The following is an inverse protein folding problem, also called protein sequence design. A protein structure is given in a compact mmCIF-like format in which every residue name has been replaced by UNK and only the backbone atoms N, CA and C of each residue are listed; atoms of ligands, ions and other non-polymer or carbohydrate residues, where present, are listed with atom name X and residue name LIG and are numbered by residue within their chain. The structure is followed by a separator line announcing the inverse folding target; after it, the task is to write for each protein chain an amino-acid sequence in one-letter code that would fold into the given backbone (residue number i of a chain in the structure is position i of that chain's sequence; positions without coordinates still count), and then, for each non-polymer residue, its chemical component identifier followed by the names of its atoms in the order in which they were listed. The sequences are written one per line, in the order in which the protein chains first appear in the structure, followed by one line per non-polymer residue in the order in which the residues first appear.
data_IF_202035064044
#
_entry.id   IF_202035064044
#
_cell.length_a   1.000
_cell.length_b   1.000
_cell.length_c   1.000
_cell.angle_alpha   90.00
_cell.angle_beta   90.00
_cell.angle_gamma   90.00
#
_symmetry.space_group_name_H-M   'P 1'
#
loop_
_entity.id
_entity.type
_entity.pdbx_description
1 polymer ?
#
# COMPACT_ATOMS: atom_id res chain seq x y z
N UNK A 1 -19.71 -15.10 5.86
CA UNK A 1 -19.86 -13.34 4.96
C UNK A 1 -18.58 -13.29 4.45
N UNK A 2 -18.67 -13.16 3.51
CA UNK A 2 -17.22 -13.29 2.69
C UNK A 2 -16.78 -11.21 2.11
N UNK A 3 -18.18 -10.84 2.18
CA UNK A 3 -18.37 -8.98 2.11
C UNK A 3 -17.53 -8.52 3.43
N UNK A 4 -17.56 -9.00 4.49
CA UNK A 4 -17.17 -8.00 5.77
C UNK A 4 -16.00 -8.36 5.70
N UNK A 5 -14.94 -9.38 5.26
CA UNK A 5 -13.09 -9.67 5.32
C UNK A 5 -13.02 -8.79 4.39
N UNK A 6 -13.78 -8.28 2.97
CA UNK A 6 -13.34 -7.54 2.02
C UNK A 6 -13.33 -5.86 2.72
N UNK A 7 -14.43 -5.63 3.29
CA UNK A 7 -14.60 -4.61 4.32
C UNK A 7 -13.48 -4.12 5.27
N UNK A 8 -13.10 -5.17 6.14
CA UNK A 8 -12.38 -5.34 6.96
C UNK A 8 -10.54 -4.60 6.14
N UNK A 9 -10.25 -5.89 5.03
CA UNK A 9 -9.55 -5.32 4.50
C UNK A 9 -9.23 -3.74 3.41
N UNK A 10 -9.78 -3.42 3.60
CA UNK A 10 -10.45 -1.92 2.80
C UNK A 10 -9.73 -0.86 4.12
N UNK A 11 -10.50 -1.19 4.96
CA UNK A 11 -10.41 -0.19 6.28
C UNK A 11 -8.98 -0.55 7.13
N UNK A 12 -8.34 -1.64 6.96
CA UNK A 12 -6.90 -1.78 6.87
C UNK A 12 -6.11 -1.35 6.36
N UNK A 13 -6.30 -1.22 4.78
CA UNK A 13 -5.71 -0.45 3.66
C UNK A 13 -5.52 1.21 4.09
N UNK A 14 -6.86 1.60 4.53
CA UNK A 14 -6.70 2.99 4.98
C UNK A 14 -6.20 3.52 6.19
N UNK A 15 -6.30 2.42 7.38
CA UNK A 15 -5.59 2.79 8.07
C UNK A 15 -3.97 2.56 8.08
N UNK A 16 -3.13 1.31 7.12
CA UNK A 16 -1.74 0.98 7.21
C UNK A 16 -1.05 2.33 6.76
N UNK A 17 -1.97 3.72 5.61
CA UNK A 17 -1.41 4.05 4.92
C UNK A 17 -1.27 5.73 6.06
N UNK A 18 -1.62 6.03 7.44
CA UNK A 18 -1.68 6.77 8.13
C UNK A 18 -3.00 7.35 8.11
N UNK A 19 -3.97 6.75 7.45
CA UNK A 19 -5.15 7.39 7.45
C UNK A 19 -5.66 8.03 6.14
N UNK A 20 -6.72 8.86 6.19
CA UNK A 20 -7.70 8.91 4.53
C UNK A 20 -6.65 10.41 3.94
N UNK A 21 -6.15 11.09 4.40
CA UNK A 21 -4.72 11.65 3.85
C UNK A 21 -3.78 11.24 3.12
N UNK A 22 -3.12 10.47 4.05
CA UNK A 22 -1.92 9.08 3.44
C UNK A 22 -2.26 8.57 2.17
N UNK A 23 -3.73 7.66 2.14
CA UNK A 23 -4.45 7.18 1.13
C UNK A 23 -4.57 7.57 0.34
N UNK A 24 -5.56 9.17 0.26
CA UNK A 24 -5.31 10.01 -1.00
C UNK A 24 -4.16 10.03 -1.73
N UNK A 25 -2.93 10.56 -0.71
CA UNK A 25 -1.85 11.25 -1.43
C UNK A 25 -1.38 9.89 -2.32
N UNK A 26 -1.34 8.41 -1.69
CA UNK A 26 -0.69 7.37 -2.33
C UNK A 26 -2.01 7.02 -3.60
N UNK A 27 -3.12 6.84 -3.21
CA UNK A 27 -3.97 7.03 -4.60
C UNK A 27 -3.85 8.14 -5.45
N UNK A 28 -3.70 9.50 -5.46
CA UNK A 28 -3.41 10.56 -6.50
C UNK A 28 -2.15 10.35 -7.02
N UNK A 29 -0.94 9.68 -6.53
CA UNK A 29 0.03 9.53 -7.44
C UNK A 29 0.50 8.24 -7.67
N UNK A 30 0.40 7.28 -7.21
CA UNK A 30 0.65 5.72 -7.83
C UNK A 30 -0.65 4.97 -8.34
N UNK A 31 -1.54 6.08 -8.57
CA UNK A 31 -3.11 5.49 -8.74
C UNK A 31 -3.62 3.96 -8.31
N UNK A 32 -2.90 3.21 -6.94
CA UNK A 32 -2.98 2.27 -6.23
C UNK A 32 -2.94 2.74 -4.92
N UNK A 33 -3.52 1.83 -4.12
CA UNK A 33 -4.16 1.54 -2.96
C UNK A 33 -3.54 0.40 -1.75
N UNK A 34 -2.81 -0.69 -2.18
CA UNK A 34 -2.11 -1.41 -2.06
C UNK A 34 -1.10 -1.32 -0.55
N UNK A 35 -0.84 -2.20 0.36
CA UNK A 35 0.26 -1.62 1.50
C UNK A 35 1.16 -2.38 1.55
N UNK A 36 2.53 -2.29 1.31
CA UNK A 36 3.45 -3.40 1.69
C UNK A 36 4.51 -2.84 2.45
N UNK A 37 5.15 -3.48 3.14
CA UNK A 37 6.35 -3.54 4.16
C UNK A 37 7.15 -2.82 3.60
N UNK A 38 7.75 -1.43 4.29
CA UNK A 38 8.90 -0.54 3.62
C UNK A 38 9.96 -1.14 4.00
N UNK A 39 10.59 -1.36 2.82
CA UNK A 39 12.15 -1.97 2.52
C UNK A 39 13.41 -0.96 2.70
N UNK A 40 12.62 0.24 2.33
CA UNK A 40 14.20 1.14 2.44
C UNK A 40 13.23 2.49 1.47
N UNK A 41 14.42 3.22 1.72
CA UNK A 41 14.11 4.77 1.17
C UNK A 41 15.16 5.09 0.69
N UNK A 42 15.56 5.87 -0.39
CA UNK A 42 16.95 6.11 -1.04
C UNK A 42 17.08 7.76 -0.70
N UNK A 43 17.89 8.52 -1.25
CA UNK A 43 19.00 9.21 -1.00
C UNK A 43 17.73 10.57 -1.97
N UNK A 44 17.21 9.77 -2.49
CA UNK A 44 15.92 11.09 -3.31
C UNK A 44 14.84 10.94 -1.86
N UNK A 45 14.31 10.01 -1.08
CA UNK A 45 13.18 9.71 -0.55
C UNK A 45 12.10 9.02 -1.47
N UNK A 46 12.77 8.19 -2.50
CA UNK A 46 11.53 7.10 -3.15
C UNK A 46 11.50 6.02 -2.23
N UNK A 47 10.59 5.76 -1.55
CA UNK A 47 10.21 4.41 -0.90
C UNK A 47 9.82 3.12 -1.30
N UNK A 48 10.77 2.12 -1.00
CA UNK A 48 10.42 1.01 -1.78
C UNK A 48 9.66 0.04 -0.97
N UNK A 49 8.18 -0.42 -1.07
CA UNK A 49 7.67 -1.13 -0.20
C UNK A 49 7.53 -2.92 -1.19
N UNK A 50 7.74 -3.71 -0.21
CA UNK A 50 7.49 -4.81 -0.85
C UNK A 50 5.89 -5.81 0.13
N UNK A 51 5.39 -6.52 -0.98
CA UNK A 51 3.92 -7.65 -0.71
C UNK A 51 4.35 -8.72 -1.51
N UNK A 52 5.15 -9.34 -0.15
CA UNK A 52 5.25 -11.44 -0.55
C UNK A 52 4.29 -11.73 -1.01
N UNK A 53 2.71 -11.19 -0.74
CA UNK A 53 1.47 -12.32 -1.12
C UNK A 53 0.90 -11.58 -2.55
N UNK A 54 1.85 -10.95 -3.22
CA UNK A 54 1.45 -10.86 -4.93
C UNK A 54 2.10 -11.79 -5.61
N UNK A 55 1.76 -11.93 -6.75
CA UNK A 55 2.80 -12.44 -7.32
C UNK A 55 3.77 -11.91 -7.79
N UNK A 56 4.94 -13.02 -8.34
CA UNK A 56 6.28 -12.42 -8.83
C UNK A 56 6.24 -12.03 -10.39
N UNK A 57 7.12 -10.95 -9.61
CA UNK A 57 6.75 -9.78 -10.49
C UNK A 57 6.28 -8.62 -10.25
N UNK A 58 5.32 -8.35 -9.09
CA UNK A 58 3.93 -7.48 -8.72
C UNK A 58 4.50 -7.06 -7.07
N UNK A 59 5.97 -7.40 -6.62
CA UNK A 59 5.95 -7.75 -5.56
C UNK A 59 6.79 -6.59 -4.29
N UNK A 60 7.34 -5.57 -5.69
CA UNK A 60 7.90 -4.18 -5.29
C UNK A 60 7.30 -3.12 -5.90
N UNK A 61 6.78 -2.68 -5.74
CA UNK A 61 6.52 -0.99 -6.11
C UNK A 61 7.05 0.50 -5.11
N UNK A 62 6.89 1.31 -5.84
CA UNK A 62 7.74 2.72 -5.70
C UNK A 62 6.56 3.97 -5.33
N UNK A 63 7.02 4.57 -4.13
CA UNK A 63 6.12 5.87 -3.76
C UNK A 63 6.62 7.03 -3.58
#
# INVERSE_FOLDING_TARGET
MELLQVLKRGLQQVSGHGGLRGYLRVFFRANDVRVGTLVGEDKYGNKYYEDNKQFFGIVGFTV
#
